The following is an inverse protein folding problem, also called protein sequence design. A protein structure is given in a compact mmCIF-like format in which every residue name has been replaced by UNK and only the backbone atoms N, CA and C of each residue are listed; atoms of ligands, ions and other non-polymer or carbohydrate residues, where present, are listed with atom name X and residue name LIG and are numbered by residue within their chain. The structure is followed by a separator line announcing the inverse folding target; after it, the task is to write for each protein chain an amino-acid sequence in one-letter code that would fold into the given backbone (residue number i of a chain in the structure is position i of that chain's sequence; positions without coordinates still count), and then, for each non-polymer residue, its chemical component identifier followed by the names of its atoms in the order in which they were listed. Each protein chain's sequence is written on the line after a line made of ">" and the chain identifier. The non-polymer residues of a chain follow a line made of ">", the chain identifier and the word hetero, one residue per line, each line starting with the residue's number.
data_IF_455176039727
#
_entry.id   IF_455176039727
#
_cell.length_a   1.000
_cell.length_b   1.000
_cell.length_c   1.000
_cell.angle_alpha   90.00
_cell.angle_beta   90.00
_cell.angle_gamma   90.00
#
_symmetry.space_group_name_H-M   'P 1'
#
loop_
_entity.id
_entity.type
_entity.pdbx_description
1 polymer ?
#
# COMPACT_ATOMS: atom_id res chain seq x y z
N UNK A 1 9.79 1.02 21.23
CA UNK A 1 10.35 1.82 20.18
C UNK A 1 10.92 2.75 20.38
N UNK A 2 10.86 3.61 21.85
CA UNK A 2 11.52 4.49 22.42
C UNK A 2 13.18 4.69 22.02
N UNK A 3 13.18 6.25 21.72
CA UNK A 3 14.82 5.68 21.23
C UNK A 3 15.47 5.10 20.19
N UNK A 4 15.09 4.20 19.61
CA UNK A 4 15.07 3.32 18.54
C UNK A 4 15.52 4.63 17.28
N UNK A 5 16.31 3.88 16.51
CA UNK A 5 16.72 4.39 15.09
C UNK A 5 15.99 3.31 14.15
N UNK A 6 14.81 3.61 13.38
CA UNK A 6 14.15 3.22 12.38
C UNK A 6 14.28 3.69 10.54
N UNK A 7 15.05 2.62 10.05
CA UNK A 7 15.40 3.47 8.64
C UNK A 7 14.59 2.81 7.99
N UNK A 8 13.89 4.31 7.09
CA UNK A 8 12.34 3.19 6.05
C UNK A 8 13.07 3.61 4.76
N UNK A 9 13.08 2.66 4.22
CA UNK A 9 12.83 2.91 2.65
C UNK A 9 11.49 2.80 1.86
N UNK A 10 11.31 4.26 1.18
CA UNK A 10 10.03 4.71 0.64
C UNK A 10 9.00 5.28 1.76
N UNK A 11 10.08 6.17 2.52
CA UNK A 11 9.25 6.92 4.39
C UNK A 11 8.28 7.44 3.16
N UNK A 12 8.59 8.49 2.43
CA UNK A 12 8.26 9.58 1.74
C UNK A 12 6.96 9.31 0.85
N UNK A 13 7.10 7.69 0.95
CA UNK A 13 5.85 7.44 -0.29
C UNK A 13 4.24 7.69 0.20
N UNK A 14 3.36 7.03 0.20
CA UNK A 14 1.92 7.10 0.47
C UNK A 14 1.93 6.27 1.69
N UNK A 15 1.81 4.90 2.15
CA UNK A 15 2.51 4.02 3.15
C UNK A 15 3.05 4.54 4.25
N UNK A 16 4.33 4.67 3.42
CA UNK A 16 5.47 5.43 4.16
C UNK A 16 5.40 6.47 5.25
N UNK A 17 4.47 7.46 4.73
CA UNK A 17 4.14 8.61 5.53
C UNK A 17 3.28 8.51 6.69
N UNK A 18 2.77 7.90 6.98
CA UNK A 18 1.79 6.84 8.01
C UNK A 18 2.46 5.93 9.11
N UNK A 19 3.56 5.52 8.32
CA UNK A 19 4.34 4.81 9.19
C UNK A 19 5.76 5.34 9.84
N UNK A 20 5.83 6.40 9.23
CA UNK A 20 6.34 7.71 9.70
C UNK A 20 5.97 8.09 11.22
N UNK A 21 4.55 8.24 10.97
CA UNK A 21 3.79 8.87 11.86
C UNK A 21 3.80 7.91 13.17
N UNK A 22 3.55 6.97 12.60
CA UNK A 22 2.81 5.85 13.71
C UNK A 22 4.52 5.70 15.00
N UNK A 23 5.53 5.11 14.11
CA UNK A 23 6.75 5.32 14.72
C UNK A 23 7.17 6.44 15.85
N UNK A 24 6.88 7.86 14.92
CA UNK A 24 7.42 8.96 16.07
C UNK A 24 6.39 8.80 16.87
N UNK A 25 5.42 8.59 16.88
CA UNK A 25 4.00 8.83 17.58
C UNK A 25 4.59 7.60 19.27
N UNK A 26 5.46 6.18 18.82
CA UNK A 26 5.79 5.31 19.43
C UNK A 26 7.24 5.94 20.01
N UNK A 27 8.19 6.93 19.83
CA UNK A 27 9.06 7.51 20.31
C UNK A 27 10.05 7.17 19.86
N UNK A 28 10.39 6.52 18.87
CA UNK A 28 11.41 5.75 17.26
C UNK A 28 11.96 7.67 17.08
N UNK A 29 13.21 7.48 16.72
CA UNK A 29 13.67 7.90 15.28
C UNK A 29 13.94 7.42 14.17
N UNK A 30 13.35 8.14 13.00
CA UNK A 30 12.91 7.72 12.30
C UNK A 30 14.17 8.14 11.31
N UNK A 31 14.46 7.40 10.01
CA UNK A 31 15.50 7.57 8.84
C UNK A 31 14.91 7.54 7.93
N UNK A 32 14.23 8.57 6.95
CA UNK A 32 13.80 8.51 5.74
C UNK A 32 14.50 8.18 4.61
N UNK A 33 14.82 6.96 4.06
CA UNK A 33 15.66 6.68 3.13
C UNK A 33 15.16 6.65 1.59
N UNK A 34 15.29 7.75 0.91
CA UNK A 34 14.83 7.41 -0.79
C UNK A 34 16.11 8.10 -1.86
N UNK A 35 15.72 8.02 -3.11
CA UNK A 35 16.53 8.57 -3.98
C UNK A 35 16.61 10.48 -4.44
N UNK A 36 15.34 11.06 -3.93
CA UNK A 36 15.41 12.51 -3.50
C UNK A 36 14.81 12.60 -1.87
N UNK A 37 15.93 12.55 -0.94
CA UNK A 37 14.80 13.00 0.37
C UNK A 37 14.26 13.72 0.03
N UNK A 38 14.46 15.51 -0.31
CA UNK A 38 13.55 16.76 -0.38
C UNK A 38 12.23 16.31 -0.61
N UNK A 39 12.08 15.55 -1.26
CA UNK A 39 10.26 14.95 -1.46
C UNK A 39 9.60 14.64 -0.55
N UNK A 40 10.52 14.16 0.73
CA UNK A 40 10.14 13.28 1.62
C UNK A 40 10.09 14.93 2.89
N UNK A 41 10.57 16.12 2.79
CA UNK A 41 10.88 17.10 3.86
C UNK A 41 9.29 17.48 4.58
N UNK A 42 8.47 17.53 4.05
CA UNK A 42 6.93 17.58 4.61
C UNK A 42 7.10 16.81 5.94
N UNK A 43 7.62 15.14 6.29
CA UNK A 43 7.44 14.75 7.35
C UNK A 43 8.43 14.86 8.45
N UNK A 44 9.04 16.28 8.68
CA UNK A 44 9.71 16.68 9.42
C UNK A 44 8.96 17.38 10.26
N UNK A 45 7.97 18.05 9.83
CA UNK A 45 6.75 18.45 10.64
C UNK A 45 6.08 17.58 11.48
N UNK A 46 6.06 16.05 11.33
CA UNK A 46 5.68 15.01 12.02
C UNK A 46 6.17 14.92 13.02
N UNK A 47 7.36 14.87 13.45
CA UNK A 47 8.34 14.50 14.87
C UNK A 47 9.05 15.74 15.65
N UNK A 48 9.77 15.86 16.55
CA UNK A 48 10.20 16.54 17.09
C UNK A 48 11.73 16.65 16.99
N UNK A 49 12.34 17.52 17.64
CA UNK A 49 13.28 17.82 17.31
C UNK A 49 14.45 16.86 17.63
N UNK A 50 15.31 16.70 15.99
CA UNK A 50 16.09 15.46 15.90
C UNK A 50 15.56 14.16 15.89
N UNK A 51 14.45 13.96 15.78
CA UNK A 51 13.60 12.86 15.44
C UNK A 51 13.81 12.22 13.87
N UNK A 52 13.55 13.03 12.67
CA UNK A 52 13.87 12.85 11.51
C UNK A 52 15.59 12.87 10.73
N UNK A 53 15.66 11.92 10.02
CA UNK A 53 16.81 12.44 9.25
C UNK A 53 16.49 11.62 7.62
N UNK A 54 16.48 12.81 6.88
CA UNK A 54 16.90 11.80 5.73
C UNK A 54 17.88 12.11 4.97
N UNK A 55 17.95 10.81 4.14
CA UNK A 55 19.27 10.47 3.40
C UNK A 55 19.17 9.91 1.99
N UNK A 56 19.56 10.24 1.46
CA UNK A 56 20.06 9.65 -0.22
C UNK A 56 20.35 8.22 -0.03
N UNK A 57 19.25 7.66 -0.67
CA UNK A 57 19.45 5.60 -1.13
C UNK A 57 18.95 5.49 -2.22
N UNK A 58 19.65 4.66 -3.24
CA UNK A 58 19.05 3.76 -4.44
C UNK A 58 19.07 2.42 -4.08
N UNK A 59 18.29 1.96 -4.41
CA UNK A 59 18.20 0.13 -3.89
C UNK A 59 19.02 -0.41 -5.26
N UNK A 60 19.43 0.28 -6.14
CA UNK A 60 20.27 -0.40 -7.01
C UNK A 60 21.84 0.32 -6.95
N UNK A 61 21.91 0.71 -5.68
CA UNK A 61 23.39 1.33 -5.29
C UNK A 61 23.76 0.71 -3.52
N UNK A 62 24.27 -0.60 -3.60
CA UNK A 62 24.38 -0.60 -2.49
C UNK A 62 25.19 -0.39 -0.99
N UNK A 63 26.01 0.23 -1.96
CA UNK A 63 26.85 1.72 -1.25
C UNK A 63 26.08 2.32 -0.29
N UNK A 64 24.86 3.01 -0.88
CA UNK A 64 24.01 4.31 -0.50
C UNK A 64 23.26 3.80 0.54
N UNK A 65 22.66 2.43 0.63
CA UNK A 65 21.51 1.59 1.32
C UNK A 65 22.25 1.06 2.79
N UNK A 66 23.96 0.70 2.28
CA UNK A 66 24.94 -0.35 3.14
C UNK A 66 24.78 1.49 4.39
N UNK A 67 25.19 3.08 3.84
CA UNK A 67 25.21 4.35 4.54
C UNK A 67 23.90 4.39 5.08
N UNK A 68 22.82 4.39 4.37
CA UNK A 68 21.56 4.47 4.94
C UNK A 68 20.86 3.42 5.98
N UNK A 69 21.51 2.15 6.60
CA UNK A 69 20.78 0.98 7.16
C UNK A 69 22.18 1.49 8.46
N UNK A 70 23.32 2.20 8.06
CA UNK A 70 24.37 2.21 9.30
C UNK A 70 23.55 2.29 10.79
N UNK A 71 23.95 1.68 11.93
CA UNK A 71 23.44 2.39 13.22
C UNK A 71 21.90 2.51 13.28
N UNK A 72 21.33 1.41 12.29
CA UNK A 72 19.96 1.49 12.65
C UNK A 72 19.13 0.14 13.59
N UNK A 73 18.69 0.03 14.70
CA UNK A 73 17.99 -0.55 15.50
C UNK A 73 16.84 -1.88 14.64
N UNK A 74 16.41 -1.12 13.38
CA UNK A 74 15.20 -1.38 12.52
C UNK A 74 14.84 -0.89 11.06
N UNK A 75 14.59 -1.95 10.55
CA UNK A 75 14.75 -1.26 8.77
C UNK A 75 13.06 -1.43 8.47
N UNK A 76 12.60 -0.73 7.45
CA UNK A 76 11.40 -1.09 6.55
C UNK A 76 11.36 -1.61 5.67
N UNK A 77 11.34 -1.75 4.52
CA UNK A 77 11.33 -2.03 3.24
C UNK A 77 9.54 -1.75 2.81
N UNK A 78 9.47 -0.43 2.33
CA UNK A 78 8.26 -0.19 1.77
C UNK A 78 8.16 0.25 0.23
N UNK A 79 9.23 -0.15 -0.06
CA UNK A 79 9.71 0.10 -1.47
C UNK A 79 8.61 -0.84 -2.80
N UNK A 80 7.82 -0.29 -3.30
CA UNK A 80 7.00 -1.17 -4.82
C UNK A 80 6.78 -0.31 -5.79
N UNK A 81 6.28 -0.58 -7.01
CA UNK A 81 6.30 -0.32 -8.43
C UNK A 81 5.12 -1.01 -8.22
N UNK A 82 3.99 0.06 -9.41
CA UNK A 82 2.88 -0.95 -10.60
C UNK A 82 2.92 -1.28 -11.48
N UNK A 83 4.41 -0.48 -11.88
CA UNK A 83 5.08 -0.17 -13.47
C UNK A 83 6.21 -0.13 -13.51
N UNK A 84 7.15 -0.36 -14.59
CA UNK A 84 8.25 -0.58 -14.65
C UNK A 84 8.90 -2.12 -14.55
N UNK A 85 10.54 -1.71 -13.97
CA UNK A 85 11.43 -3.16 -13.99
C UNK A 85 11.23 -3.57 -12.52
N UNK A 86 10.63 -4.54 -12.37
CA UNK A 86 10.40 -4.98 -11.55
C UNK A 86 11.47 -6.11 -10.62
N UNK A 87 11.96 -6.61 -11.43
CA UNK A 87 13.33 -7.61 -11.26
C UNK A 87 14.46 -6.40 -10.19
N UNK A 88 14.42 -5.23 -11.08
CA UNK A 88 15.47 -4.09 -10.52
C UNK A 88 14.98 -3.61 -9.00
N UNK A 89 13.54 -3.58 -8.96
CA UNK A 89 12.87 -2.76 -7.32
C UNK A 89 12.69 -4.20 -6.84
N UNK A 90 11.96 -4.93 -7.18
CA UNK A 90 11.04 -5.83 -6.34
C UNK A 90 12.05 -6.96 -5.55
N UNK A 91 13.14 -7.48 -6.27
CA UNK A 91 13.97 -8.50 -6.40
C UNK A 91 15.44 -8.17 -6.10
N UNK A 92 16.23 -7.45 -7.10
CA UNK A 92 17.31 -7.08 -6.47
C UNK A 92 17.54 -6.11 -5.51
N UNK A 93 16.37 -4.73 -5.57
CA UNK A 93 16.48 -3.67 -4.60
C UNK A 93 15.70 -4.33 -3.13
N UNK A 94 14.99 -5.25 -3.11
CA UNK A 94 14.92 -5.79 -1.39
C UNK A 94 16.19 -6.72 -1.21
N UNK A 95 16.33 -7.69 -2.25
CA UNK A 95 17.73 -8.28 -1.59
C UNK A 95 18.68 -7.42 -0.88
N UNK A 96 19.41 -6.32 -1.78
CA UNK A 96 20.25 -5.36 -0.89
C UNK A 96 19.89 -4.59 -0.22
N UNK A 97 18.26 -4.20 0.55
CA UNK A 97 17.73 -3.47 1.71
C UNK A 97 18.14 -5.00 2.22
N UNK A 98 17.74 -6.02 2.41
CA UNK A 98 17.66 -7.39 3.46
C UNK A 98 19.27 -7.81 3.70
N UNK A 99 20.09 -8.05 2.80
CA UNK A 99 21.48 -8.05 2.88
C UNK A 99 21.98 -6.57 3.65
N UNK A 100 21.88 -5.53 3.43
CA UNK A 100 22.51 -4.27 4.32
C UNK A 100 22.49 -4.59 5.66
N UNK A 101 20.92 -4.40 5.89
CA UNK A 101 20.47 -4.72 7.50
C UNK A 101 20.80 -5.68 8.14
N UNK A 102 20.76 -7.28 7.44
CA UNK A 102 21.83 -8.06 8.04
C UNK A 102 22.90 -7.78 8.58
N UNK A 103 24.11 -7.36 7.44
CA UNK A 103 25.03 -7.03 7.42
C UNK A 103 25.81 -5.84 8.70
N UNK A 104 24.46 -4.89 8.94
CA UNK A 104 24.44 -3.99 9.95
C UNK A 104 23.78 -4.42 10.87
N UNK A 105 23.81 -5.89 11.22
CA UNK A 105 23.47 -6.35 12.79
C UNK A 105 21.72 -5.74 13.46
N UNK A 106 20.93 -5.49 12.29
CA UNK A 106 19.43 -4.76 12.17
C UNK A 106 18.62 -5.85 13.34
N UNK A 107 18.53 -5.58 14.19
CA UNK A 107 17.54 -6.22 14.91
C UNK A 107 15.78 -6.86 14.62
N UNK A 108 15.61 -5.92 13.72
CA UNK A 108 14.01 -5.84 13.49
C UNK A 108 14.18 -5.63 11.84
N UNK A 109 13.37 -6.16 10.70
CA UNK A 109 13.32 -6.46 9.30
C UNK A 109 11.56 -6.41 9.44
N UNK A 110 11.03 -5.19 8.50
CA UNK A 110 9.50 -5.60 7.96
C UNK A 110 9.96 -5.22 6.32
N UNK A 111 9.22 -6.18 5.40
CA UNK A 111 9.14 -6.03 4.17
C UNK A 111 7.50 -6.40 3.71
N UNK A 112 7.17 -5.08 3.18
CA UNK A 112 5.70 -4.99 2.13
C UNK A 112 5.67 -5.57 1.00
N UNK A 113 4.98 -7.27 1.06
CA UNK A 113 4.92 -7.69 0.31
C UNK A 113 3.04 -7.12 -0.56
N UNK A 114 2.62 -7.97 -0.87
CA UNK A 114 1.21 -8.03 -1.59
C UNK A 114 0.27 -9.30 -1.25
N UNK A 115 -0.86 -8.96 -1.15
CA UNK A 115 -1.65 -10.35 -1.52
C UNK A 115 -1.50 -11.31 -3.25
N UNK A 116 -1.49 -12.09 -3.21
CA UNK A 116 -1.37 -12.63 -4.44
C UNK A 116 0.44 -12.66 -5.14
N UNK A 117 0.57 -12.08 -3.95
CA UNK A 117 2.62 -12.78 -3.97
C UNK A 117 2.21 -13.81 -4.32
N UNK A 118 2.95 -14.90 -5.32
CA UNK A 118 2.85 -16.08 -6.19
C UNK A 118 3.56 -16.19 -7.44
N UNK A 119 5.08 -17.35 -7.12
CA UNK A 119 5.02 -17.79 -7.92
C UNK A 119 4.83 -18.12 -9.42
N UNK A 120 3.52 -18.58 -9.08
CA UNK A 120 2.46 -19.22 -10.51
C UNK A 120 1.49 -18.28 -10.92
N UNK A 121 1.76 -17.16 -10.44
CA UNK A 121 0.75 -16.01 -10.62
C UNK A 121 0.92 -15.42 -11.67
N UNK A 122 -0.53 -14.95 -12.89
CA UNK A 122 -0.46 -14.65 -14.05
C UNK A 122 0.39 -12.93 -13.80
N UNK A 123 0.14 -12.63 -13.18
CA UNK A 123 0.98 -10.91 -13.04
C UNK A 123 2.28 -11.25 -12.77
N UNK A 124 3.06 -10.10 -13.63
CA UNK A 124 4.64 -10.07 -13.49
C UNK A 124 4.46 -9.84 -12.17
N UNK A 125 3.65 -8.63 -11.66
CA UNK A 125 4.11 -7.72 -9.92
C UNK A 125 3.50 -8.90 -9.23
N UNK A 126 2.70 -9.85 -9.40
CA UNK A 126 2.76 -10.92 -8.22
C UNK A 126 3.58 -11.72 -8.00
N UNK A 127 4.02 -12.17 -9.24
CA UNK A 127 5.61 -13.09 -9.04
C UNK A 127 6.77 -12.60 -8.88
N UNK A 128 7.08 -11.36 -8.83
CA UNK A 128 8.00 -10.47 -8.71
C UNK A 128 7.92 -9.86 -6.91
N UNK A 129 6.97 -9.77 -6.28
CA UNK A 129 6.78 -9.68 -5.34
C UNK A 129 6.82 -10.93 -4.39
N UNK A 130 6.63 -12.05 -4.78
CA UNK A 130 7.38 -13.51 -4.08
C UNK A 130 8.42 -13.69 -4.64
N UNK A 131 9.39 -13.33 -5.45
CA UNK A 131 10.42 -13.37 -5.17
C UNK A 131 11.10 -12.59 -4.74
N UNK A 132 10.84 -11.56 -4.56
CA UNK A 132 10.81 -10.58 -3.52
C UNK A 132 11.45 -11.14 -2.02
N UNK A 133 10.20 -11.84 -1.41
CA UNK A 133 9.87 -12.39 -0.37
C UNK A 133 11.25 -12.92 -0.16
N UNK A 134 11.02 -14.17 -1.71
CA UNK A 134 12.44 -15.09 -1.13
C UNK A 134 13.37 -14.52 -0.99
N UNK A 135 14.21 -13.69 -2.04
CA UNK A 135 15.33 -12.97 -1.59
C UNK A 135 15.40 -12.20 -0.13
N UNK A 136 14.33 -11.62 0.71
CA UNK A 136 14.52 -10.99 1.78
C UNK A 136 14.65 -12.15 3.00
N UNK A 137 13.58 -13.35 2.61
CA UNK A 137 13.63 -14.38 3.91
C UNK A 137 15.43 -15.32 3.53
N UNK A 138 16.12 -15.26 1.97
CA UNK A 138 17.66 -15.82 2.14
C UNK A 138 18.24 -15.16 3.09
N UNK A 139 18.43 -13.59 3.09
CA UNK A 139 19.00 -12.43 3.41
C UNK A 139 19.07 -11.84 4.70
N UNK A 140 17.68 -11.99 5.20
CA UNK A 140 17.21 -11.84 6.77
C UNK A 140 16.14 -12.99 7.49
N UNK A 141 16.55 -14.41 7.62
CA UNK A 141 15.73 -15.44 7.82
C UNK A 141 14.37 -14.41 9.07
N UNK A 142 15.10 -13.96 10.02
CA UNK A 142 13.87 -13.39 10.75
C UNK A 142 12.98 -12.12 10.58
N UNK A 143 12.96 -11.89 8.85
CA UNK A 143 12.30 -10.97 8.51
C UNK A 143 10.88 -10.88 8.44
N UNK A 144 9.39 -10.02 9.18
CA UNK A 144 8.25 -10.22 8.96
C UNK A 144 7.73 -9.42 7.57
N UNK A 145 7.20 -10.20 6.63
CA UNK A 145 6.56 -10.09 5.34
C UNK A 145 5.06 -9.74 5.46
N UNK A 146 4.62 -8.61 5.31
CA UNK A 146 3.63 -8.43 5.11
C UNK A 146 2.93 -7.98 3.68
N UNK A 147 1.42 -8.82 3.60
CA UNK A 147 1.19 -9.03 2.05
C UNK A 147 -0.18 -8.36 3.09
N UNK A 148 -0.57 -6.63 2.36
CA UNK A 148 -1.48 -6.09 2.62
C UNK A 148 -2.43 -6.17 1.30
N UNK A 149 -3.73 -6.50 1.48
CA UNK A 149 -4.87 -6.13 0.09
C UNK A 149 -4.68 -4.40 -0.10
N UNK A 150 -5.21 -4.29 -0.51
CA UNK A 150 -5.58 -2.61 -1.18
C UNK A 150 -5.42 -1.61 0.10
N UNK A 151 -4.96 -0.77 0.18
CA UNK A 151 -4.36 -0.20 0.66
C UNK A 151 -4.98 1.53 0.44
N UNK A 152 -6.08 1.32 1.48
CA UNK A 152 -6.35 2.66 0.78
C UNK A 152 -6.60 4.35 2.07
N UNK A 153 -6.56 5.04 2.15
CA UNK A 153 -6.55 6.53 2.60
C UNK A 153 -6.38 7.52 1.69
N UNK A 154 -6.25 8.93 2.66
CA UNK A 154 -6.04 10.34 2.05
C UNK A 154 -5.71 10.56 0.77
N UNK A 155 -4.54 9.94 0.16
CA UNK A 155 -4.03 9.70 -0.25
C UNK A 155 -3.63 8.92 -1.35
N UNK A 156 -4.27 7.69 -1.19
CA UNK A 156 -4.65 6.64 -2.10
C UNK A 156 -4.37 6.70 -3.41
N UNK A 157 -4.03 5.77 -4.64
CA UNK A 157 -4.09 5.91 -5.63
C UNK A 157 -5.00 4.71 -6.39
N UNK A 158 -5.99 4.22 -5.34
CA UNK A 158 -7.49 3.22 -5.99
C UNK A 158 -8.34 3.82 -5.44
N UNK A 159 -8.95 4.07 -4.66
CA UNK A 159 -10.35 4.54 -4.36
C UNK A 159 -10.23 5.62 -4.54
N UNK A 160 -9.13 6.72 -4.44
CA UNK A 160 -9.23 8.26 -4.99
C UNK A 160 -9.87 7.99 -6.68
N UNK A 161 -8.90 7.00 -7.64
CA UNK A 161 -8.97 7.28 -8.81
C UNK A 161 -10.75 6.84 -9.27
N UNK A 162 -10.84 5.85 -8.13
CA UNK A 162 -12.42 5.68 -9.12
C UNK A 162 -13.44 6.88 -8.17
N UNK A 163 -13.71 7.73 -7.33
CA UNK A 163 -13.97 8.70 -7.23
C UNK A 163 -13.59 9.30 -7.91
N UNK A 164 -12.31 9.66 -8.61
CA UNK A 164 -12.29 10.72 -9.66
C UNK A 164 -12.75 10.70 -11.14
N UNK A 165 -13.07 9.30 -11.03
CA UNK A 165 -13.42 8.52 -12.27
C UNK A 165 -15.33 9.31 -12.11
N UNK A 166 -15.93 8.99 -11.05
CA UNK A 166 -17.02 8.88 -10.74
C UNK A 166 -17.53 10.49 -10.80
N UNK A 167 -16.98 11.07 -10.33
CA UNK A 167 -16.86 12.72 -10.50
C UNK A 167 -17.05 13.20 -11.69
N UNK A 168 -16.26 12.75 -12.46
CA UNK A 168 -15.83 13.22 -13.86
C UNK A 168 -16.55 12.25 -14.95
N UNK A 169 -17.52 11.49 -14.72
CA UNK A 169 -18.52 10.63 -15.43
C UNK A 169 -19.42 12.09 -16.42
N UNK A 170 -19.21 11.35 -17.63
CA UNK A 170 -19.67 12.55 -18.54
C UNK A 170 -21.27 12.27 -18.74
N UNK A 171 -22.01 12.84 -18.83
CA UNK A 171 -23.46 12.70 -18.71
C UNK A 171 -24.19 12.86 -20.40
N UNK A 172 -23.97 11.33 -20.89
CA UNK A 172 -24.45 11.48 -22.40
C UNK A 172 -25.49 11.34 -22.76
N UNK A 173 -26.46 10.99 -22.11
CA UNK A 173 -28.05 10.30 -22.10
C UNK A 173 -28.37 11.12 -20.48
N UNK A 174 -28.59 11.71 -19.86
CA UNK A 174 -29.45 11.86 -18.69
C UNK A 174 -28.59 11.59 -17.96
N UNK A 175 -28.05 10.41 -17.36
CA UNK A 175 -27.48 10.12 -16.15
C UNK A 175 -25.95 9.85 -16.43
N UNK A 176 -25.11 10.24 -15.80
CA UNK A 176 -22.99 10.11 -15.97
C UNK A 176 -23.29 7.96 -16.50
N UNK A 177 -22.67 7.50 -17.30
CA UNK A 177 -22.42 5.97 -17.04
C UNK A 177 -20.88 5.91 -16.89
N UNK A 178 -20.88 5.26 -16.01
CA UNK A 178 -19.31 4.58 -15.31
C UNK A 178 -19.20 2.94 -15.89
N UNK A 179 -17.85 2.65 -16.46
CA UNK A 179 -17.98 1.33 -16.27
C UNK A 179 -17.62 0.84 -15.60
N UNK A 180 -17.76 -0.62 -14.67
CA UNK A 180 -17.18 -1.34 -14.04
C UNK A 180 -16.02 -2.59 -14.81
N UNK A 181 -15.13 -2.69 -14.86
CA UNK A 181 -14.39 -3.79 -14.84
C UNK A 181 -14.11 -4.63 -13.94
N UNK A 182 -14.07 -6.03 -14.46
CA UNK A 182 -14.07 -7.09 -13.14
C UNK A 182 -15.17 -6.77 -11.96
N UNK A 183 -16.39 -6.90 -11.98
CA UNK A 183 -17.17 -6.18 -11.09
C UNK A 183 -17.69 -7.25 -9.72
N UNK A 184 -17.14 -8.47 -10.32
CA UNK A 184 -17.66 -9.27 -9.46
C UNK A 184 -16.33 -9.98 -8.03
N UNK A 185 -14.98 -9.47 -8.43
CA UNK A 185 -13.44 -9.44 -7.78
C UNK A 185 -13.56 -9.07 -6.53
N UNK A 186 -13.33 -9.31 -5.37
CA UNK A 186 -13.30 -9.45 -4.09
C UNK A 186 -12.21 -8.66 -3.99
N UNK A 187 -12.09 -7.37 -2.78
CA UNK A 187 -10.94 -6.71 -2.22
C UNK A 187 -11.60 -7.07 -0.83
N UNK A 188 -10.33 -6.71 -0.07
CA UNK A 188 -10.61 -6.60 1.25
C UNK A 188 -9.61 -4.84 1.81
N UNK A 189 -10.14 -3.91 1.14
CA UNK A 189 -9.40 -2.90 1.71
C UNK A 189 -8.96 -2.80 3.41
N UNK A 190 -7.62 -2.55 3.31
CA UNK A 190 -7.15 -2.16 4.39
C UNK A 190 -6.76 -0.73 4.91
N UNK A 191 -7.42 -0.04 6.42
CA UNK A 191 -6.85 1.31 6.38
C UNK A 191 -5.60 1.90 5.99
N UNK A 192 -4.93 2.86 5.60
CA UNK A 192 -3.10 2.87 5.88
C UNK A 192 -2.37 2.78 7.15
N UNK A 193 -3.32 3.42 8.05
CA UNK A 193 -3.03 3.46 9.58
C UNK A 193 -3.15 2.39 10.14
N UNK A 194 -4.12 1.76 10.11
CA UNK A 194 -4.01 0.44 10.66
C UNK A 194 -2.93 -0.54 10.09
N UNK A 195 -2.58 -0.39 9.01
CA UNK A 195 -1.31 -0.93 8.23
C UNK A 195 0.26 -0.28 9.02
N UNK A 196 -0.11 1.12 9.14
CA UNK A 196 1.32 1.47 9.39
C UNK A 196 1.40 1.21 11.29
N UNK A 197 0.51 0.63 11.79
CA UNK A 197 0.02 0.35 13.10
C UNK A 197 1.10 -1.26 12.98
N UNK A 198 0.34 -2.32 12.09
CA UNK A 198 1.07 -3.44 12.53
C UNK A 198 2.45 -3.17 11.88
N UNK A 199 2.59 -2.41 11.06
CA UNK A 199 4.40 -2.20 10.95
C UNK A 199 5.16 -2.14 12.50
N UNK A 200 4.63 -1.09 12.93
CA UNK A 200 5.23 -0.76 14.35
C UNK A 200 5.41 -1.80 15.61
N UNK A 201 4.05 -2.61 15.75
CA UNK A 201 3.84 -3.88 16.25
C UNK A 201 4.95 -4.84 15.68
N UNK A 202 4.95 -5.05 14.45
CA UNK A 202 6.18 -6.03 14.42
C UNK A 202 7.41 -5.91 14.77
N UNK A 203 7.92 -4.20 14.46
CA UNK A 203 9.08 -3.98 14.70
C UNK A 203 9.20 -4.41 16.27
N UNK A 204 8.14 -3.68 17.14
CA UNK A 204 8.34 -3.34 18.59
C UNK A 204 8.76 -5.16 19.12
N UNK A 205 8.53 -6.31 18.58
CA UNK A 205 8.19 -7.35 19.27
C UNK A 205 8.57 -8.66 17.73
N UNK A 206 10.22 -8.43 17.38
CA UNK A 206 10.71 -9.18 16.27
C UNK A 206 10.57 -10.52 16.90
N UNK A 207 10.43 -11.09 18.24
CA UNK A 207 10.68 -12.57 18.95
C UNK A 207 9.54 -13.10 18.36
N UNK A 208 8.22 -12.28 18.49
CA UNK A 208 6.67 -12.69 18.14
C UNK A 208 6.66 -12.56 17.03
N UNK A 209 7.30 -11.40 15.98
CA UNK A 209 6.86 -11.41 14.59
C UNK A 209 7.89 -11.99 13.30
N UNK A 210 8.82 -12.19 13.83
CA UNK A 210 9.84 -11.87 12.81
C UNK A 210 9.94 -13.75 12.33
N UNK A 211 10.54 -13.63 11.13
CA UNK A 211 10.31 -15.28 10.17
C UNK A 211 9.15 -15.31 9.65
N UNK A 212 7.74 -14.55 10.10
CA UNK A 212 6.38 -14.71 9.28
C UNK A 212 5.85 -14.51 8.30
N UNK A 213 5.37 -14.71 7.65
CA UNK A 213 4.11 -13.65 6.83
C UNK A 213 2.94 -13.73 7.27
N UNK A 214 2.09 -12.67 6.89
CA UNK A 214 1.00 -12.18 7.58
C UNK A 214 -0.20 -11.53 6.19
N UNK A 215 -0.81 -11.88 5.99
CA UNK A 215 -2.26 -11.33 5.26
C UNK A 215 -3.00 -10.18 5.98
N UNK A 216 -2.79 -9.36 5.23
CA UNK A 216 -3.24 -8.02 6.49
C UNK A 216 -4.59 -7.50 5.63
N UNK A 217 -5.20 -7.41 5.64
CA UNK A 217 -7.28 -7.49 5.43
C UNK A 217 -7.74 -6.19 6.15
N UNK A 218 -8.66 -5.34 6.03
CA UNK A 218 -10.00 -4.67 6.32
C UNK A 218 -10.55 -5.44 6.96
N UNK A 219 -11.90 -4.88 7.56
CA UNK A 219 -12.65 -5.94 8.12
C UNK A 219 -13.85 -6.18 7.29
N UNK A 220 -13.97 -5.82 5.95
CA UNK A 220 -14.96 -5.77 4.91
C UNK A 220 -14.47 -6.36 3.30
N UNK A 221 -14.89 -7.64 3.30
CA UNK A 221 -14.67 -7.79 2.10
C UNK A 221 -15.95 -7.11 0.76
N UNK A 222 -15.34 -6.91 -0.26
CA UNK A 222 -16.54 -6.00 -1.31
C UNK A 222 -16.13 -6.08 -2.37
N UNK A 223 -17.24 -6.59 -3.36
CA UNK A 223 -16.69 -6.59 -5.02
C UNK A 223 -16.21 -5.16 -5.30
N UNK A 224 -15.67 -5.00 -6.92
CA UNK A 224 -15.09 -4.13 -7.19
C UNK A 224 -16.27 -3.18 -7.56
N UNK A 225 -17.78 -4.03 -7.82
CA UNK A 225 -19.50 -3.19 -8.00
C UNK A 225 -19.37 -2.92 -6.88
N UNK A 226 -19.59 -3.43 -5.52
CA UNK A 226 -19.84 -2.89 -4.75
C UNK A 226 -18.83 -1.43 -3.61
N UNK A 227 -18.09 -1.82 -4.43
CA UNK A 227 -16.95 -0.82 -4.16
C UNK A 227 -17.45 0.72 -4.65
N UNK A 228 -17.50 0.89 -6.34
CA UNK A 228 -18.14 1.40 -6.84
C UNK A 228 -19.29 2.19 -6.56
N UNK A 229 -20.34 1.53 -6.36
CA UNK A 229 -21.68 2.10 -5.95
C UNK A 229 -21.27 2.51 -4.92
N UNK A 230 -20.62 1.85 -3.39
CA UNK A 230 -20.15 2.73 -2.15
C UNK A 230 -20.08 3.89 -2.49
N UNK A 231 -18.70 4.46 -3.31
CA UNK A 231 -17.55 5.61 -3.62
C UNK A 231 -19.17 6.38 -3.92
N UNK A 232 -19.96 6.12 -5.27
CA UNK A 232 -21.05 7.23 -5.74
C UNK A 232 -21.80 7.77 -4.95
N UNK A 233 -22.20 6.70 -3.77
CA UNK A 233 -23.17 7.13 -2.66
C UNK A 233 -22.47 8.21 -1.56
N UNK A 234 -21.09 7.77 -1.26
CA UNK A 234 -20.21 8.77 -0.56
C UNK A 234 -19.81 10.07 -1.31
N UNK A 235 -19.48 10.39 -2.51
CA UNK A 235 -19.47 11.18 -3.04
C UNK A 235 -20.63 12.34 -3.53
N UNK A 236 -22.23 11.79 -3.25
CA UNK A 236 -23.12 11.93 -3.84
C UNK A 236 -23.49 11.98 -5.11
N UNK A 237 -23.07 11.00 -6.06
CA UNK A 237 -22.97 11.23 -7.61
C UNK A 237 -24.40 10.35 -7.62
N UNK A 238 -24.96 10.13 -8.59
CA UNK A 238 -26.30 9.53 -9.11
C UNK A 238 -25.85 9.26 -10.43
N UNK A 239 -25.06 7.91 -10.62
CA UNK A 239 -23.94 7.26 -12.10
C UNK A 239 -24.92 6.03 -12.19
N UNK A 240 -25.00 5.87 -13.54
CA UNK A 240 -25.41 4.40 -13.83
C UNK A 240 -24.24 3.42 -14.17
N UNK A 241 -24.20 2.27 -13.64
CA UNK A 241 -22.85 1.22 -13.89
C UNK A 241 -23.11 0.36 -14.75
N UNK A 242 -22.50 0.44 -15.46
CA UNK A 242 -21.89 -0.74 -16.41
C UNK A 242 -21.42 -1.33 -16.62
N UNK A 243 -21.08 -2.66 -15.93
CA UNK A 243 -20.48 -3.91 -16.14
C UNK A 243 -19.67 -4.21 -17.10
N UNK A 244 -18.50 -4.54 -17.87
CA UNK A 244 -18.32 -4.96 -18.38
C UNK A 244 -17.81 -6.31 -17.94
N UNK A 245 -17.88 -7.12 -19.81
CA UNK A 245 -17.76 -8.58 -19.61
C UNK A 245 -16.25 -8.44 -19.55
N UNK A 246 -15.27 -9.66 -18.63
CA UNK A 246 -14.18 -10.15 -18.59
C UNK A 246 -13.22 -10.30 -19.38
N UNK A 247 -14.02 -10.82 -20.90
CA UNK A 247 -13.27 -10.99 -22.32
C UNK A 247 -13.19 -9.53 -22.43
N UNK A 248 -13.82 -8.60 -22.80
CA UNK A 248 -13.68 -7.62 -23.32
C UNK A 248 -12.47 -6.43 -22.09
N UNK A 249 -13.09 -6.74 -21.34
CA UNK A 249 -11.85 -5.94 -20.16
C UNK A 249 -10.27 -6.49 -20.66
N UNK A 250 -9.95 -7.97 -20.81
CA UNK A 250 -8.84 -8.14 -20.86
C UNK A 250 -8.14 -7.31 -22.70
N UNK A 251 -9.65 -7.52 -23.41
CA UNK A 251 -8.97 -6.91 -24.63
C UNK A 251 -8.75 -5.45 -24.66
N UNK A 252 -9.46 -4.49 -23.96
CA UNK A 252 -9.06 -3.49 -23.69
C UNK A 252 -7.55 -3.37 -23.05
N UNK A 253 -7.23 -3.85 -21.96
CA UNK A 253 -6.35 -4.00 -20.98
C UNK A 253 -4.98 -4.49 -22.05
N UNK A 254 -5.11 -4.72 -23.72
CA UNK A 254 -4.03 -5.33 -24.62
C UNK A 254 -4.02 -4.03 -25.47
N UNK A 255 -4.67 -3.17 -25.48
CA UNK A 255 -4.62 -1.91 -26.23
C UNK A 255 -3.73 -0.84 -25.84
N UNK A 256 -2.99 -0.30 -26.62
CA UNK A 256 -2.21 1.06 -26.18
C UNK A 256 -2.96 1.93 -25.99
N UNK A 257 -2.33 2.80 -25.17
CA UNK A 257 -2.94 4.33 -23.92
C UNK A 257 -4.23 3.40 -23.45
N UNK A 258 -4.42 2.46 -23.28
CA UNK A 258 -5.34 2.32 -22.35
C UNK A 258 -5.28 2.44 -20.70
N UNK A 259 -6.40 2.94 -19.88
CA UNK A 259 -6.37 3.09 -17.78
C UNK A 259 -5.43 1.99 -17.51
N UNK A 260 -5.48 1.05 -18.12
CA UNK A 260 -5.46 -0.58 -17.04
C UNK A 260 -4.33 -1.14 -17.73
N UNK A 261 -3.09 -1.42 -17.46
CA UNK A 261 -2.12 -2.60 -18.44
C UNK A 261 -2.71 -3.66 -18.53
N UNK A 262 -2.09 -4.93 -18.99
CA UNK A 262 -2.12 -5.98 -19.00
C UNK A 262 -2.09 -6.85 -17.54
N UNK A 263 -0.83 -6.18 -17.16
CA UNK A 263 -0.37 -6.84 -15.96
C UNK A 263 -1.53 -6.37 -14.59
N UNK A 264 -1.73 -5.07 -14.99
CA UNK A 264 -3.07 -4.73 -13.89
C UNK A 264 -4.55 -5.33 -13.86
N UNK A 265 -4.76 -5.96 -15.37
CA UNK A 265 -5.68 -6.88 -15.61
C UNK A 265 -5.61 -8.15 -14.51
N UNK A 266 -4.48 -8.36 -14.89
CA UNK A 266 -4.57 -9.58 -14.72
C UNK A 266 -4.85 -9.63 -12.62
N UNK A 267 -4.17 -8.62 -12.42
CA UNK A 267 -4.22 -8.94 -11.06
C UNK A 267 -5.83 -7.76 -10.64
N UNK A 268 -6.46 -7.39 -11.19
CA UNK A 268 -7.89 -7.01 -10.83
C UNK A 268 -8.73 -7.99 -11.10
N UNK A 269 -8.28 -8.94 -11.86
CA UNK A 269 -9.26 -10.31 -12.24
C UNK A 269 -9.23 -11.90 -11.34
N UNK A 270 -8.51 -11.40 -10.11
CA UNK A 270 -8.04 -12.20 -8.85
C UNK A 270 -8.55 -11.61 -7.88
N UNK A 271 -9.51 -12.15 -6.76
CA UNK A 271 -10.09 -11.76 -5.38
C UNK A 271 -8.61 -11.56 -4.46
N UNK A 272 -8.87 -9.99 -3.77
CA UNK A 272 -7.44 -9.59 -3.14
C UNK A 272 -7.94 -9.57 -1.69
N UNK A 273 -8.38 -10.83 -1.16
CA UNK A 273 -8.92 -11.34 0.15
C UNK A 273 -7.78 -12.00 1.05
N UNK A 274 -7.82 -11.97 2.10
CA UNK A 274 -7.27 -12.62 2.86
C UNK A 274 -7.55 -13.91 3.07
N UNK A 275 -6.75 -15.21 2.51
CA UNK A 275 -7.04 -16.35 2.56
C UNK A 275 -6.88 -17.25 4.39
N UNK A 276 -7.68 -17.96 4.37
CA UNK A 276 -8.05 -18.34 5.49
C UNK A 276 -6.38 -19.15 6.65
N UNK A 277 -5.51 -19.61 5.50
CA UNK A 277 -4.61 -20.64 6.17
C UNK A 277 -3.34 -18.91 6.44
N UNK A 278 -3.28 -18.00 6.24
CA UNK A 278 -2.53 -17.09 6.32
C UNK A 278 -2.61 -16.17 8.04
N UNK A 279 -2.31 -15.91 8.92
CA UNK A 279 -2.37 -15.30 9.87
C UNK A 279 -2.66 -13.67 8.89
N UNK A 280 -3.57 -12.84 10.28
CA UNK A 280 -4.27 -11.85 9.62
C UNK A 280 -3.76 -10.68 10.36
N UNK A 281 -4.31 -9.73 10.74
CA UNK A 281 -4.35 -8.36 11.23
C UNK A 281 -4.52 -8.50 12.85
N UNK A 282 -5.48 -9.61 13.12
CA UNK A 282 -6.29 -10.10 14.34
C UNK A 282 -4.40 -10.48 14.98
N UNK A 283 -3.54 -11.17 14.34
CA UNK A 283 -2.56 -11.37 15.32
C UNK A 283 -1.61 -10.44 15.46
N UNK A 284 -1.95 -9.33 15.50
CA UNK A 284 -1.02 -7.73 16.22
C UNK A 284 -1.94 -7.60 16.79
N UNK A 285 -2.84 -8.18 17.94
CA UNK A 285 -4.30 -7.14 17.92
C UNK A 285 -4.48 -5.61 17.59
N UNK A 286 -4.63 -5.85 16.38
CA UNK A 286 -5.26 -4.58 15.76
C UNK A 286 -7.00 -4.70 15.34
N UNK A 287 -8.06 -4.09 15.86
CA UNK A 287 -9.37 -4.06 15.15
C UNK A 287 -9.43 -3.05 13.91
N UNK A 288 -9.23 -3.62 12.83
CA UNK A 288 -8.90 -2.50 11.46
C UNK A 288 -10.47 -1.91 11.31
N UNK A 289 -10.44 -0.69 11.09
CA UNK A 289 -11.07 0.62 10.59
C UNK A 289 -11.67 0.53 9.34
N UNK A 290 -13.45 0.27 9.12
CA UNK A 290 -13.93 -0.03 8.01
C UNK A 290 -13.59 1.05 6.95
N UNK A 291 -13.73 1.33 5.81
CA UNK A 291 -13.80 2.03 4.54
C UNK A 291 -15.02 3.11 4.94
N UNK A 292 -16.06 2.50 5.57
CA UNK A 292 -17.40 3.53 5.54
C UNK A 292 -17.00 4.38 6.45
N UNK A 293 -15.87 3.96 8.41
CA UNK A 293 -16.03 5.04 8.45
C UNK A 293 -14.67 6.63 8.17
N UNK A 294 -14.22 5.97 7.72
CA UNK A 294 -13.10 7.29 7.32
C UNK A 294 -12.93 8.17 6.01
N UNK A 295 -13.25 6.74 5.20
CA UNK A 295 -13.27 7.44 3.88
C UNK A 295 -14.12 8.83 3.38
N UNK A 296 -15.13 8.96 3.79
CA UNK A 296 -16.05 10.01 3.72
C UNK A 296 -15.63 11.31 4.07
N UNK A 297 -14.67 11.57 5.29
CA UNK A 297 -13.53 12.60 5.42
C UNK A 297 -13.04 13.49 4.16
N UNK A 298 -12.01 12.80 3.38
CA UNK A 298 -11.73 13.02 2.03
C UNK A 298 -12.37 13.04 0.69
N UNK A 299 -13.28 12.19 0.88
CA UNK A 299 -14.15 11.96 -0.52
C UNK A 299 -15.28 12.98 -0.53
N UNK A 300 -15.41 13.86 0.35
CA UNK A 300 -16.18 14.96 0.36
C UNK A 300 -15.47 16.19 -1.08
N UNK A 301 -14.16 16.07 -1.21
CA UNK A 301 -13.75 16.62 -2.22
C UNK A 301 -13.73 16.48 -3.58
N UNK A 302 -14.75 15.37 -3.60
CA UNK A 302 -15.20 14.86 -5.19
C UNK A 302 -16.80 14.75 -5.01
N UNK A 303 -17.36 15.52 -3.77
CA UNK A 303 -18.51 15.77 -4.19
C UNK A 303 -18.95 17.09 -5.50
N UNK A 304 -20.06 17.26 -5.75
CA UNK A 304 -20.29 18.25 -6.55
C UNK A 304 -20.33 20.28 -6.45
N UNK A 305 -19.64 20.23 -5.19
CA UNK A 305 -19.31 21.65 -4.49
C UNK A 305 -18.19 21.62 -3.77
N UNK A 306 -17.42 19.93 -3.50
CA UNK A 306 -16.96 19.80 -2.27
C UNK A 306 -17.56 19.69 -1.20
N UNK A 307 -16.75 20.29 -0.32
CA UNK A 307 -17.18 21.06 0.86
C UNK A 307 -18.20 21.65 1.20
N UNK A 308 -18.40 22.55 0.59
CA UNK A 308 -19.47 23.76 0.52
C UNK A 308 -21.12 23.20 -0.18
N UNK A 309 -20.99 22.04 -0.28
CA UNK A 309 -22.12 21.42 -0.61
C UNK A 309 -23.35 21.28 0.20
N UNK A 310 -23.94 22.42 0.31
CA UNK A 310 -25.35 22.13 1.40
C UNK A 310 -25.74 20.83 0.99
N UNK A 311 -25.54 19.86 1.82
CA UNK A 311 -26.29 18.54 1.58
C UNK A 311 -27.90 19.30 2.44
N UNK A 312 -28.64 18.74 1.75
CA UNK A 312 -30.30 18.85 1.78
C UNK A 312 -30.01 18.40 2.85
N UNK A 313 -29.90 18.11 4.30
CA UNK A 313 -30.90 17.47 5.36
C UNK A 313 -32.50 17.19 4.83
N UNK A 314 -32.45 15.45 4.46
CA UNK A 314 -33.48 14.71 4.36
C UNK A 314 -33.84 14.93 5.54
#
# INVERSE_FOLDING_TARGET
>A
MKNQLVTLFGGGGFVGRYVVQELLKAGARVRIAQRDPRQALYLRTQGGLGQTQFVAADLSRPDTIARAVAGSDAVVNLVGILEGDFDKVHLAGARNVAEAAAAAGVGAFVHISAIGADPASASAYGRSKAAGEDVVRAAFPKATVLRPSIVFGREDGFVNRFAGMIAGAPALIGRPIVPVMAAGTKFQPIYVVDLAQVVVKALADPDRFGGQTYAIGGPDVMSMGELNRWIARAVGRDVRFVEVANELGGLIAALPFTPISKDQWAMLSRDNVVAGDVEGIEAFDIRPVPLATVAPEWLVAYRKNGRFNKVARA
#
